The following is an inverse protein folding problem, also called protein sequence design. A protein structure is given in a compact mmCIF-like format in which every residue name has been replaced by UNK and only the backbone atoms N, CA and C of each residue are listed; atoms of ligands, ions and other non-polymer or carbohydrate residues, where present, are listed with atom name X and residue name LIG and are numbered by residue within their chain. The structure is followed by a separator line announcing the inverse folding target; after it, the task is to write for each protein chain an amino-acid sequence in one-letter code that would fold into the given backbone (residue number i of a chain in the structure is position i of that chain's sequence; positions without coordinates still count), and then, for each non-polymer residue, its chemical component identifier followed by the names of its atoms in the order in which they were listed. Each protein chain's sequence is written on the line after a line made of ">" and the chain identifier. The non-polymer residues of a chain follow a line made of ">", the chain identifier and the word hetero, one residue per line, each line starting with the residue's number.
data_IF_087436555195
#
_entry.id   IF_087436555195
#
_cell.length_a   1.000
_cell.length_b   1.000
_cell.length_c   1.000
_cell.angle_alpha   90.00
_cell.angle_beta   90.00
_cell.angle_gamma   90.00
#
_symmetry.space_group_name_H-M   'P 1'
#
loop_
_entity.id
_entity.type
_entity.pdbx_description
1 polymer ?
#
# COMPACT_ATOMS: atom_id res chain seq x y z
N UNK A 1 20.57 -11.61 -15.17
CA UNK A 1 21.49 -11.90 -14.19
C UNK A 1 20.40 -11.45 -13.21
N UNK A 2 20.00 -12.67 -12.13
CA UNK A 2 19.10 -12.36 -10.87
C UNK A 2 19.59 -11.20 -10.45
N UNK A 3 19.10 -10.35 -9.97
CA UNK A 3 19.50 -8.89 -8.97
C UNK A 3 19.68 -9.47 -7.84
N UNK A 4 21.21 -9.00 -7.17
CA UNK A 4 21.35 -9.36 -6.00
C UNK A 4 20.80 -8.94 -4.43
N UNK A 5 20.34 -9.60 -3.65
CA UNK A 5 19.31 -9.13 -2.34
C UNK A 5 20.46 -8.22 -2.16
N UNK A 6 19.38 -6.65 -1.47
CA UNK A 6 20.39 -5.61 -0.64
C UNK A 6 21.05 -5.70 0.29
N UNK A 7 21.99 -4.92 0.84
CA UNK A 7 22.45 -4.99 2.34
C UNK A 7 21.32 -4.41 3.11
N UNK A 8 21.45 -4.69 4.49
CA UNK A 8 20.57 -4.33 5.46
C UNK A 8 20.47 -3.20 5.71
N UNK A 9 21.69 -2.34 5.55
CA UNK A 9 21.63 -0.81 5.37
C UNK A 9 20.75 -0.09 4.62
N UNK A 10 20.37 -0.79 3.44
CA UNK A 10 19.95 -0.42 2.08
C UNK A 10 18.46 -0.34 2.38
N UNK A 11 18.12 -1.14 2.89
CA UNK A 11 16.93 -1.32 3.45
C UNK A 11 16.62 -0.58 4.71
N UNK A 12 17.27 0.12 6.08
CA UNK A 12 17.09 1.42 6.86
C UNK A 12 16.81 2.02 6.17
N UNK A 13 18.07 2.60 5.17
CA UNK A 13 17.52 4.13 4.69
C UNK A 13 16.45 3.89 3.74
N UNK A 14 15.99 3.24 2.80
CA UNK A 14 14.68 3.06 1.74
C UNK A 14 13.44 3.35 2.98
N UNK A 15 13.58 2.57 4.50
CA UNK A 15 12.64 2.69 5.40
C UNK A 15 12.46 4.38 5.80
N UNK A 16 13.76 4.85 5.85
CA UNK A 16 13.76 6.23 5.82
C UNK A 16 13.21 6.91 4.95
N UNK A 17 13.85 6.51 3.85
CA UNK A 17 12.93 7.27 2.77
C UNK A 17 11.45 7.21 2.86
N UNK A 18 11.02 6.57 2.47
CA UNK A 18 9.78 6.19 2.23
C UNK A 18 8.86 6.54 3.26
N UNK A 19 9.23 7.13 4.60
CA UNK A 19 8.67 7.75 6.07
C UNK A 19 8.41 8.74 5.42
N UNK A 20 10.18 9.55 5.59
CA UNK A 20 10.11 10.74 5.41
C UNK A 20 9.40 11.52 4.27
N UNK A 21 9.35 10.67 3.25
CA UNK A 21 8.82 11.51 1.84
C UNK A 21 7.23 11.77 2.10
N UNK A 22 6.55 10.33 2.65
CA UNK A 22 5.14 10.18 3.28
C UNK A 22 4.92 11.62 4.59
N UNK A 23 5.82 11.72 5.16
CA UNK A 23 5.99 13.12 5.76
C UNK A 23 5.88 14.76 5.03
N UNK A 24 7.11 14.86 4.48
CA UNK A 24 7.24 15.96 3.56
C UNK A 24 6.09 16.22 2.39
N UNK A 25 5.33 15.03 2.10
CA UNK A 25 3.81 15.43 1.36
C UNK A 25 3.05 16.04 1.69
N UNK A 26 2.99 15.73 3.20
CA UNK A 26 1.54 15.79 3.79
C UNK A 26 1.68 17.25 4.53
N UNK A 27 2.67 17.84 4.58
CA UNK A 27 3.12 19.29 4.37
C UNK A 27 2.98 20.31 3.22
N UNK A 28 2.77 19.80 2.55
CA UNK A 28 2.58 19.54 0.92
C UNK A 28 3.74 20.45 -0.10
N UNK A 29 4.47 19.88 0.99
CA UNK A 29 5.90 19.87 0.02
C UNK A 29 6.07 19.35 -1.35
N UNK A 30 6.77 19.67 -2.47
CA UNK A 30 7.01 19.22 -3.84
C UNK A 30 7.67 17.86 -3.85
N UNK A 31 7.44 16.96 -4.63
CA UNK A 31 8.34 15.84 -4.75
C UNK A 31 9.72 15.92 -4.86
N UNK A 32 9.79 16.89 -6.04
CA UNK A 32 11.29 17.04 -6.45
C UNK A 32 12.18 17.89 -4.97
N UNK A 33 11.74 18.91 -4.29
CA UNK A 33 12.22 19.16 -3.41
C UNK A 33 12.43 18.27 -2.02
N UNK A 34 11.16 17.01 -1.46
CA UNK A 34 11.68 16.31 -0.98
C UNK A 34 12.69 15.19 -1.33
N UNK A 35 12.63 15.04 -2.53
CA UNK A 35 14.08 14.19 -2.82
C UNK A 35 15.45 14.67 -2.45
N UNK A 36 15.20 16.09 -3.15
CA UNK A 36 16.83 17.01 -3.01
C UNK A 36 17.13 17.02 -1.05
N UNK A 37 16.47 17.36 -0.22
CA UNK A 37 16.39 17.23 0.96
C UNK A 37 17.01 15.73 1.88
N UNK A 38 16.16 14.65 1.23
CA UNK A 38 16.20 13.47 1.68
C UNK A 38 17.43 12.72 1.29
N UNK A 39 17.95 13.43 0.34
CA UNK A 39 19.47 13.12 -0.49
C UNK A 39 20.42 13.68 0.51
N UNK A 40 20.44 15.07 1.11
CA UNK A 40 20.76 15.04 1.97
C UNK A 40 21.23 14.61 3.49
N UNK A 41 20.59 13.98 3.50
CA UNK A 41 19.65 13.65 5.13
C UNK A 41 20.09 11.50 5.20
N UNK A 42 20.56 11.25 4.22
CA UNK A 42 20.86 9.91 3.94
C UNK A 42 22.18 9.23 4.04
N UNK A 43 22.43 8.24 4.57
CA UNK A 43 24.01 8.17 5.37
C UNK A 43 24.33 7.38 3.49
N UNK A 44 25.46 8.25 2.97
CA UNK A 44 26.46 8.64 1.81
C UNK A 44 26.81 7.08 1.75
N UNK A 45 27.22 6.13 2.16
CA UNK A 45 27.76 4.83 1.82
C UNK A 45 26.74 4.20 1.24
N UNK A 46 25.79 4.15 1.40
CA UNK A 46 24.15 3.53 0.75
C UNK A 46 24.48 3.99 -1.14
N UNK A 47 23.86 2.92 -1.50
CA UNK A 47 23.34 3.34 -2.93
C UNK A 47 22.36 4.23 -3.62
N UNK A 48 21.22 4.23 -2.64
CA UNK A 48 20.04 5.17 -1.93
C UNK A 48 20.55 6.87 -2.81
N UNK A 49 21.51 7.43 -2.15
CA UNK A 49 21.60 8.77 -3.26
C UNK A 49 21.74 8.86 -4.69
N UNK A 50 22.05 7.83 -5.39
CA UNK A 50 22.36 7.69 -6.81
C UNK A 50 20.70 7.14 -6.66
N UNK A 51 20.07 6.58 -6.77
CA UNK A 51 19.06 6.24 -6.86
C UNK A 51 18.01 7.31 -6.77
N UNK A 52 17.85 8.08 -5.41
CA UNK A 52 17.47 9.47 -5.41
C UNK A 52 17.64 10.50 -6.80
N UNK A 53 19.09 10.45 -7.29
CA UNK A 53 19.14 11.47 -8.02
C UNK A 53 18.48 10.77 -9.49
N UNK A 54 18.80 9.73 -9.64
CA UNK A 54 18.01 8.76 -11.09
C UNK A 54 16.48 9.42 -10.79
N UNK A 55 15.58 8.88 -9.73
CA UNK A 55 14.24 9.44 -9.66
C UNK A 55 13.34 10.86 -9.78
N UNK A 56 14.79 11.85 -9.02
CA UNK A 56 14.52 13.73 -9.64
C UNK A 56 14.48 13.56 -10.83
N UNK A 57 15.54 12.77 -11.75
CA UNK A 57 15.29 13.05 -13.30
C UNK A 57 14.36 12.39 -14.01
N UNK A 58 13.83 11.52 -13.79
CA UNK A 58 12.85 10.71 -14.34
C UNK A 58 11.16 11.57 -13.65
N UNK A 59 10.86 12.57 -12.52
CA UNK A 59 10.32 12.88 -11.99
C UNK A 59 10.18 13.98 -13.31
N UNK A 60 10.53 14.51 -13.28
CA UNK A 60 11.27 15.44 -14.26
C UNK A 60 10.48 15.69 -15.80
N UNK A 61 11.32 14.54 -16.27
CA UNK A 61 10.74 14.02 -17.65
C UNK A 61 9.23 13.29 -17.72
N UNK A 62 8.45 12.01 -16.70
CA UNK A 62 7.27 11.61 -16.89
C UNK A 62 5.96 11.85 -15.64
N UNK A 63 6.91 13.01 -14.88
CA UNK A 63 5.87 13.10 -13.68
C UNK A 63 5.11 12.36 -12.78
N UNK A 64 6.19 11.12 -12.59
CA UNK A 64 5.89 9.86 -12.19
C UNK A 64 6.92 9.21 -11.72
N UNK A 65 7.04 8.89 -9.71
CA UNK A 65 7.92 8.40 -9.52
C UNK A 65 7.44 6.65 -10.11
N UNK A 66 6.82 6.10 -9.79
CA UNK A 66 6.81 4.55 -9.92
C UNK A 66 7.65 4.27 -11.15
N UNK A 67 7.34 4.57 -12.85
CA UNK A 67 8.70 4.67 -13.38
C UNK A 67 9.93 4.81 -13.14
N UNK A 68 10.20 5.90 -12.43
CA UNK A 68 11.71 5.75 -12.06
C UNK A 68 12.17 4.37 -11.20
N UNK A 69 11.26 4.05 -10.50
CA UNK A 69 11.73 3.17 -9.38
C UNK A 69 11.39 1.61 -10.37
N UNK A 70 10.52 1.51 -11.20
CA UNK A 70 10.70 0.15 -12.49
C UNK A 70 11.98 0.32 -13.16
N UNK A 71 12.94 1.45 -13.27
CA UNK A 71 13.59 1.15 -14.17
C UNK A 71 15.44 0.66 -13.34
N UNK A 72 14.83 1.10 -11.90
CA UNK A 72 15.70 0.75 -10.92
C UNK A 72 15.68 -0.11 -10.16
N UNK A 73 15.63 -1.50 -10.94
CA UNK A 73 15.01 -3.36 -10.39
C UNK A 73 16.47 -3.77 -9.64
N UNK A 74 17.24 -3.33 -9.55
CA UNK A 74 18.12 -3.53 -8.92
C UNK A 74 18.81 -2.83 -7.80
N UNK A 75 17.86 -2.13 -7.64
CA UNK A 75 17.23 -1.13 -5.91
C UNK A 75 16.25 -1.28 -5.18
N UNK A 76 15.42 -1.13 -6.33
CA UNK A 76 13.93 -1.51 -5.83
C UNK A 76 13.82 -2.72 -6.16
N UNK A 77 12.44 -3.34 -5.29
CA UNK A 77 11.68 -4.63 -5.86
C UNK A 77 10.46 -4.25 -6.51
N UNK A 78 10.57 -5.23 -7.87
CA UNK A 78 9.52 -4.58 -8.55
C UNK A 78 7.92 -4.32 -8.23
N UNK A 79 7.40 -5.10 -6.77
CA UNK A 79 6.49 -4.75 -5.78
C UNK A 79 6.52 -3.61 -5.78
N UNK A 80 7.80 -2.65 -5.18
CA UNK A 80 7.74 -1.17 -4.41
C UNK A 80 7.12 -0.75 -5.48
N UNK A 81 7.69 -0.63 -7.05
CA UNK A 81 7.41 0.23 -8.18
C UNK A 81 5.90 -0.15 -7.96
N UNK A 82 5.53 -1.13 -8.23
CA UNK A 82 4.06 -2.04 -8.73
C UNK A 82 3.06 -1.02 -7.78
N UNK A 83 3.49 -1.01 -6.34
CA UNK A 83 2.39 -0.26 -5.52
C UNK A 83 2.56 1.35 -5.55
N UNK A 84 3.85 1.51 -6.25
CA UNK A 84 3.57 3.52 -6.15
C UNK A 84 3.04 3.48 -7.67
N UNK A 85 3.29 2.82 -8.19
CA UNK A 85 2.15 2.73 -9.66
C UNK A 85 0.47 2.49 -9.55
N UNK A 86 0.13 1.83 -8.49
CA UNK A 86 -1.07 1.83 -8.45
C UNK A 86 -1.62 3.14 -7.66
N UNK A 87 -0.93 3.66 -7.14
CA UNK A 87 -1.11 5.02 -6.03
C UNK A 87 -0.90 6.62 -7.03
N UNK A 88 -0.28 6.12 -7.82
CA UNK A 88 -0.35 7.28 -8.63
C UNK A 88 -1.50 7.25 -10.38
N UNK A 89 -1.95 5.80 -10.41
CA UNK A 89 -3.25 5.92 -11.07
C UNK A 89 -4.39 6.52 -10.49
N UNK A 90 -4.95 7.38 -11.54
CA UNK A 90 -5.83 8.12 -11.39
C UNK A 90 -7.13 7.51 -11.46
N UNK A 91 -7.57 6.65 -11.60
CA UNK A 91 -8.67 5.53 -11.42
C UNK A 91 -9.25 5.68 -9.90
N UNK A 92 -10.49 5.91 -9.68
CA UNK A 92 -11.00 6.17 -8.73
C UNK A 92 -11.13 4.77 -7.14
N UNK A 93 -10.04 4.53 -7.70
CA UNK A 93 -8.96 3.76 -6.31
C UNK A 93 -8.84 4.25 -5.42
N UNK A 94 -9.86 3.96 -4.09
CA UNK A 94 -9.71 4.03 -2.70
C UNK A 94 -8.04 4.11 -2.31
N UNK A 95 -7.03 3.43 -3.17
CA UNK A 95 -6.09 3.61 -2.67
C UNK A 95 -5.08 4.75 -3.26
N UNK A 96 -4.13 5.48 -2.03
CA UNK A 96 -3.40 6.87 -2.09
C UNK A 96 -2.03 6.37 -1.88
N UNK A 97 -1.76 7.33 -2.39
CA UNK A 97 0.12 7.54 -2.48
C UNK A 97 0.69 7.52 -1.14
N UNK A 98 0.03 8.11 -0.18
CA UNK A 98 0.04 7.93 1.91
C UNK A 98 -0.21 6.19 2.26
N UNK A 99 -1.21 5.63 1.59
CA UNK A 99 -1.20 4.23 2.06
C UNK A 99 -0.01 3.48 1.05
N UNK A 100 0.32 3.85 0.09
CA UNK A 100 1.28 3.23 -0.72
C UNK A 100 2.98 3.49 -0.12
N UNK A 101 3.29 4.77 0.33
CA UNK A 101 4.29 4.90 1.22
C UNK A 101 4.34 4.23 2.27
N UNK A 102 3.36 4.09 3.09
CA UNK A 102 2.64 3.33 4.48
C UNK A 102 3.39 1.91 4.54
N UNK A 103 2.68 1.44 3.39
CA UNK A 103 3.20 -0.23 3.00
C UNK A 103 4.67 -0.31 2.27
N UNK A 104 5.06 0.64 1.60
CA UNK A 104 6.56 0.11 1.53
C UNK A 104 7.47 0.69 2.71
N UNK A 105 7.16 1.88 3.43
CA UNK A 105 8.28 1.75 4.58
C UNK A 105 8.30 0.57 5.64
N UNK A 106 6.94 -0.49 6.21
CA UNK A 106 6.60 -1.41 6.58
C UNK A 106 7.32 -2.45 5.60
N UNK A 107 7.09 -2.80 4.41
CA UNK A 107 7.89 -4.00 3.90
C UNK A 107 9.55 -3.71 4.06
N UNK A 108 10.21 -2.29 3.44
CA UNK A 108 11.59 -2.32 3.92
C UNK A 108 11.95 -2.47 5.10
N UNK A 109 11.01 -2.37 6.48
CA UNK A 109 11.48 -2.41 7.95
C UNK A 109 11.45 -3.96 7.50
N UNK A 110 10.83 -4.88 7.29
CA UNK A 110 11.13 -5.69 7.24
C UNK A 110 11.95 -6.93 6.48
N UNK A 111 12.30 -6.00 5.75
CA UNK A 111 13.49 -6.65 4.98
C UNK A 111 14.83 -5.87 5.55
N UNK A 112 14.58 -5.55 6.36
CA UNK A 112 16.04 -4.98 7.67
C UNK A 112 16.08 -5.88 8.50
N UNK A 113 14.61 -6.15 8.90
CA UNK A 113 14.56 -7.07 10.39
C UNK A 113 14.66 -9.00 9.97
N UNK A 114 15.33 -9.83 9.34
CA UNK A 114 15.53 -10.96 8.75
C UNK A 114 14.19 -11.09 8.12
N UNK A 115 14.27 -10.86 6.93
CA UNK A 115 13.02 -11.23 5.79
C UNK A 115 12.54 -13.00 5.83
N UNK A 116 11.90 -13.29 5.86
CA UNK A 116 11.15 -14.70 5.36
C UNK A 116 10.43 -15.07 3.92
N UNK A 117 10.96 -15.54 3.07
CA UNK A 117 10.16 -15.48 2.14
C UNK A 117 8.54 -15.78 2.58
N UNK A 118 8.44 -16.70 3.35
CA UNK A 118 6.77 -16.78 3.56
C UNK A 118 6.45 -15.67 4.40
N UNK A 119 6.79 -14.65 5.07
CA UNK A 119 6.42 -13.86 5.59
C UNK A 119 6.06 -12.55 4.57
N UNK A 120 7.25 -12.65 4.09
CA UNK A 120 6.91 -11.31 2.35
C UNK A 120 6.36 -11.93 1.84
N UNK A 121 5.61 -12.98 1.36
CA UNK A 121 4.79 -13.00 0.71
C UNK A 121 3.32 -12.84 1.10
N UNK A 122 3.26 -13.26 2.49
CA UNK A 122 2.01 -13.48 3.06
C UNK A 122 1.54 -12.13 3.32
N UNK A 123 2.50 -11.26 3.29
CA UNK A 123 2.44 -9.30 3.83
C UNK A 123 2.25 -8.38 2.56
N UNK A 124 2.66 -8.58 1.31
CA UNK A 124 2.63 -8.23 -0.31
C UNK A 124 1.17 -9.14 -0.53
N UNK A 125 1.13 -10.14 -0.46
CA UNK A 125 -0.22 -10.75 -0.72
C UNK A 125 -1.67 -10.01 -0.28
N UNK A 126 -1.58 -10.35 1.23
CA UNK A 126 -2.32 -9.49 1.86
C UNK A 126 -2.28 -8.14 1.17
N UNK A 127 -1.69 -7.19 1.10
CA UNK A 127 -1.51 -5.08 0.53
C UNK A 127 -2.44 -5.83 -0.72
N UNK A 128 -2.48 -6.47 -1.30
CA UNK A 128 -2.98 -6.90 -2.95
C UNK A 128 -4.55 -6.70 -2.34
N UNK A 129 -4.91 -7.85 -1.63
CA UNK A 129 -6.24 -8.59 -1.48
C UNK A 129 -6.69 -6.92 -0.86
N UNK A 130 -6.69 -6.14 0.73
CA UNK A 130 -6.97 -5.57 1.26
C UNK A 130 -7.33 -3.96 0.74
N UNK A 131 -6.54 -3.81 -0.61
CA UNK A 131 -6.35 -3.12 -1.09
C UNK A 131 -7.11 -2.65 -2.57
N UNK A 132 -7.15 -3.87 -3.09
CA UNK A 132 -7.89 -4.48 -4.21
C UNK A 132 -7.82 -4.01 -5.62
N UNK A 133 -5.55 -4.57 -5.25
CA UNK A 133 -4.85 -3.71 -6.14
C UNK A 133 -4.19 -4.63 -7.91
N UNK A 134 -5.66 -6.11 -7.59
CA UNK A 134 -5.55 -6.52 -9.11
C UNK A 134 -4.28 -7.84 -8.82
N UNK A 135 -5.11 -9.23 -8.80
CA UNK A 135 -4.16 -10.30 -8.17
C UNK A 135 -2.84 -10.50 -9.57
N UNK A 136 -3.61 -10.65 -10.58
CA UNK A 136 -2.68 -10.79 -12.04
C UNK A 136 -1.30 -10.24 -11.94
N UNK A 137 -1.05 -8.76 -12.03
CA UNK A 137 -0.28 -7.77 -12.46
C UNK A 137 0.84 -7.76 -10.89
N UNK A 138 0.28 -7.87 -9.58
CA UNK A 138 0.68 -7.88 -8.32
C UNK A 138 1.49 -9.18 -8.00
N UNK A 139 0.98 -10.45 -8.46
CA UNK A 139 1.57 -11.74 -8.45
C UNK A 139 3.22 -11.73 -9.64
N UNK A 140 2.52 -10.74 -10.57
CA UNK A 140 3.89 -11.08 -11.27
C UNK A 140 5.08 -10.11 -10.69
N UNK A 141 4.46 -8.70 -10.06
CA UNK A 141 5.52 -7.88 -9.37
C UNK A 141 6.39 -8.78 -8.18
N UNK A 142 5.53 -9.34 -7.54
CA UNK A 142 5.80 -10.45 -6.65
C UNK A 142 6.66 -11.39 -6.58
N UNK A 143 6.58 -11.71 -8.13
CA UNK A 143 7.70 -13.02 -8.51
C UNK A 143 9.00 -12.34 -8.84
N UNK A 144 9.08 -10.92 -9.12
CA UNK A 144 10.31 -10.30 -9.44
C UNK A 144 11.23 -10.38 -8.55
N UNK A 145 10.41 -10.35 -7.12
CA UNK A 145 12.16 -10.22 -6.09
C UNK A 145 12.81 -11.12 -5.80
N UNK A 146 14.28 -10.93 -5.56
CA UNK A 146 15.24 -11.72 -5.56
C UNK A 146 14.99 -12.54 -4.25
N UNK A 147 14.27 -12.39 -3.40
CA UNK A 147 13.95 -13.43 -2.14
C UNK A 147 13.06 -14.35 -2.64
N UNK A 148 12.65 -14.56 -3.68
CA UNK A 148 12.20 -15.64 -4.64
C UNK A 148 12.65 -16.67 -5.25
N UNK A 149 12.56 -17.68 -5.09
CA UNK A 149 13.39 -18.90 -5.76
C UNK A 149 12.45 -18.96 -7.11
N UNK A 150 13.24 -20.18 -7.59
CA UNK A 150 11.99 -20.36 -8.99
C UNK A 150 11.28 -21.37 -8.79
N UNK A 151 11.07 -22.10 -7.55
CA UNK A 151 10.36 -22.57 -6.85
C UNK A 151 8.88 -21.85 -6.59
N UNK A 152 9.35 -20.64 -5.91
CA UNK A 152 8.46 -19.64 -5.35
C UNK A 152 7.64 -19.13 -6.70
N UNK A 153 8.72 -19.03 -7.86
CA UNK A 153 7.97 -18.09 -8.84
C UNK A 153 6.94 -18.85 -9.92
N UNK A 154 7.66 -20.06 -10.08
CA UNK A 154 6.80 -21.69 -10.44
C UNK A 154 5.11 -21.48 -9.79
N UNK A 155 5.61 -21.66 -8.47
CA UNK A 155 4.12 -21.30 -7.51
C UNK A 155 3.42 -20.54 -7.97
N UNK A 156 3.40 -19.16 -7.82
CA UNK A 156 2.83 -17.88 -8.20
C UNK A 156 2.58 -17.88 -9.73
N UNK A 157 2.91 -18.65 -10.41
CA UNK A 157 1.83 -18.67 -11.97
C UNK A 157 1.48 -19.83 -11.90
N UNK A 158 0.93 -20.81 -11.06
CA UNK A 158 -0.19 -21.55 -10.54
C UNK A 158 -0.75 -20.61 -9.72
N UNK A 159 -1.12 -19.99 -8.68
CA UNK A 159 -1.45 -18.97 -7.91
C UNK A 159 -2.51 -18.25 -8.42
N UNK A 160 -1.46 -17.53 -9.26
CA UNK A 160 -2.15 -16.57 -10.61
C UNK A 160 -3.56 -17.19 -11.50
N UNK A 161 -3.05 -17.85 -11.51
CA UNK A 161 -4.35 -19.42 -12.76
C UNK A 161 -5.45 -19.63 -11.09
N UNK A 162 -5.00 -20.19 -10.28
CA UNK A 162 -6.24 -20.54 -9.48
C UNK A 162 -6.74 -19.51 -8.34
N UNK A 163 -6.32 -18.19 -8.86
CA UNK A 163 -7.07 -17.47 -8.21
C UNK A 163 -8.52 -16.64 -8.10
N UNK A 164 -9.41 -17.34 -7.39
CA UNK A 164 -10.90 -16.87 -8.01
C UNK A 164 -11.38 -18.54 -8.20
N UNK A 165 -10.52 -19.61 -8.72
CA UNK A 165 -12.09 -20.54 -8.38
C UNK A 165 -11.62 -21.43 -7.14
N UNK A 166 -10.20 -21.09 -6.82
CA UNK A 166 -9.53 -21.98 -5.27
C UNK A 166 -9.84 -20.66 -4.16
N UNK A 167 -10.26 -21.08 -3.24
CA UNK A 167 -9.91 -20.64 -1.92
C UNK A 167 -8.21 -20.70 -1.71
N UNK A 168 -8.00 -19.18 -1.03
CA UNK A 168 -6.66 -18.84 -0.58
C UNK A 168 -5.93 -19.78 0.53
N UNK A 169 -6.49 -20.12 1.64
CA UNK A 169 -6.73 -21.32 2.25
C UNK A 169 -6.46 -22.31 2.05
N UNK A 170 -6.77 -22.94 1.02
CA UNK A 170 -6.79 -24.12 0.37
C UNK A 170 -5.20 -24.57 -0.59
N UNK A 171 -4.72 -23.31 -1.39
CA UNK A 171 -3.81 -22.78 -2.12
C UNK A 171 -2.56 -23.23 -0.89
N UNK A 172 -2.68 -22.35 0.17
CA UNK A 172 -1.62 -22.12 1.14
C UNK A 172 -1.61 -23.72 1.95
N UNK A 173 -2.35 -24.22 2.26
CA UNK A 173 -2.34 -25.15 2.72
C UNK A 173 -2.05 -26.76 1.99
N UNK A 174 -2.31 -26.76 0.86
CA UNK A 174 -1.92 -27.62 -0.39
C UNK A 174 -0.34 -27.66 -0.80
N UNK A 175 0.51 -26.56 -0.11
CA UNK A 175 2.13 -26.25 -0.64
C UNK A 175 2.48 -26.02 0.84
N UNK A 176 1.84 -26.55 1.82
CA UNK A 176 2.53 -26.87 3.15
C UNK A 176 2.68 -27.89 3.71
N UNK A 177 3.93 -28.45 4.78
CA UNK A 177 4.65 -29.86 5.32
C UNK A 177 3.08 -30.36 6.18
N UNK A 178 1.94 -29.36 6.63
CA UNK A 178 1.06 -29.97 7.10
C UNK A 178 0.15 -30.78 6.30
N UNK A 179 -0.10 -30.47 5.12
CA UNK A 179 -0.52 -31.50 4.20
C UNK A 179 0.00 -32.76 3.92
N UNK A 180 1.16 -32.87 3.69
CA UNK A 180 2.07 -34.39 3.73
C UNK A 180 1.74 -34.67 4.94
N UNK A 181 2.12 -34.24 6.02
CA UNK A 181 1.94 -34.75 7.53
C UNK A 181 0.03 -35.66 7.68
N UNK A 182 -0.70 -34.77 6.76
CA UNK A 182 -2.24 -35.25 7.24
C UNK A 182 -2.29 -36.60 6.18
N UNK A 183 -1.97 -36.29 5.22
CA UNK A 183 -1.92 -37.22 4.16
C UNK A 183 -0.80 -38.51 5.21
N UNK A 184 -0.23 -38.68 5.03
CA UNK A 184 0.62 -39.37 6.22
C UNK A 184 -0.35 -40.13 7.02
N UNK A 185 -0.71 -39.84 7.38
CA UNK A 185 -1.51 -39.92 8.56
C UNK A 185 -2.74 -40.58 8.19
N UNK A 186 -3.08 -39.98 7.08
CA UNK A 186 -4.64 -40.46 6.86
C UNK A 186 -4.31 -42.01 6.19
N UNK A 187 -3.41 -41.96 4.86
CA UNK A 187 -3.06 -43.60 4.39
C UNK A 187 -2.35 -44.10 5.26
N UNK A 188 -1.93 -44.15 6.06
CA UNK A 188 -0.83 -44.87 6.96
C UNK A 188 0.20 -45.50 5.93
N UNK A 189 0.53 -44.25 4.77
CA UNK A 189 2.12 -44.12 4.11
C UNK A 189 3.06 -43.14 5.03
N UNK A 190 3.99 -43.71 6.04
CA UNK A 190 5.16 -42.79 6.24
C UNK A 190 5.71 -42.43 5.61
N UNK A 191 5.89 -43.01 3.90
CA UNK A 191 7.20 -42.42 2.96
C UNK A 191 6.18 -41.41 2.09
N UNK A 192 4.84 -41.33 2.36
CA UNK A 192 3.93 -40.06 1.67
C UNK A 192 4.80 -39.09 1.25
N UNK A 193 5.27 -38.79 -0.56
CA UNK A 193 5.76 -37.10 -0.31
C UNK A 193 4.85 -36.35 -1.32
N UNK A 194 4.85 -35.25 -1.67
CA UNK A 194 4.40 -34.59 -2.88
C UNK A 194 5.36 -34.58 -3.62
N UNK A 195 5.64 -34.62 -5.29
CA UNK A 195 5.96 -34.65 -6.49
C UNK A 195 6.51 -33.21 -6.34
N UNK A 196 6.09 -32.13 -5.76
CA UNK A 196 6.52 -30.63 -5.68
C UNK A 196 6.74 -29.98 -4.29
N UNK A 197 7.35 -28.90 -3.80
CA UNK A 197 8.55 -28.59 -2.77
C UNK A 197 7.31 -28.47 -2.01
N UNK A 198 7.30 -28.11 -0.74
CA UNK A 198 6.79 -27.56 0.26
C UNK A 198 7.31 -26.23 0.48
N UNK A 199 6.46 -24.88 0.00
CA UNK A 199 6.56 -23.41 0.65
C UNK A 199 6.51 -22.86 2.01
N UNK A 200 5.72 -23.78 2.40
CA UNK A 200 5.32 -23.64 3.93
C UNK A 200 5.05 -24.51 4.78
N UNK A 201 5.90 -24.56 5.75
CA UNK A 201 6.06 -25.21 7.55
C UNK A 201 4.37 -25.90 8.05
N UNK A 202 4.79 -26.64 8.95
CA UNK A 202 3.92 -27.01 9.33
C UNK A 202 2.96 -25.91 10.35
N UNK A 203 3.11 -24.87 10.10
CA UNK A 203 2.46 -23.97 11.37
C UNK A 203 1.34 -23.39 10.36
N UNK A 204 1.84 -22.87 9.07
CA UNK A 204 1.50 -22.25 8.24
C UNK A 204 0.38 -23.14 7.91
N UNK A 205 0.91 -24.53 7.56
CA UNK A 205 -0.13 -25.20 7.17
C UNK A 205 -1.51 -25.47 7.90
N UNK A 206 -1.60 -25.49 9.27
CA UNK A 206 -2.39 -25.68 10.47
C UNK A 206 -3.23 -24.71 10.25
N UNK A 207 -2.81 -23.04 10.55
CA UNK A 207 -3.61 -21.71 10.48
C UNK A 207 -4.68 -22.27 8.69
N UNK A 208 -3.72 -22.40 7.72
CA UNK A 208 -4.89 -22.48 6.22
C UNK A 208 -5.74 -23.79 6.32
N UNK A 209 -5.46 -24.92 7.19
CA UNK A 209 -6.11 -25.86 7.20
C UNK A 209 -7.41 -25.57 7.92
N UNK A 210 -6.90 -24.67 9.24
CA UNK A 210 -8.25 -24.13 10.51
C UNK A 210 -8.96 -23.06 9.62
N UNK A 211 -8.71 -22.49 9.03
CA UNK A 211 -9.36 -21.11 8.39
C UNK A 211 -9.92 -21.68 7.08
N UNK A 212 -10.37 -22.55 6.23
CA UNK A 212 -11.30 -23.04 5.14
C UNK A 212 -12.03 -22.42 5.48
N UNK A 213 -13.26 -22.02 4.58
CA UNK A 213 -14.52 -21.73 4.29
C UNK A 213 -14.71 -20.35 5.68
N UNK A 214 -13.31 -20.16 6.19
CA UNK A 214 -13.62 -18.52 7.03
C UNK A 214 -13.13 -17.48 6.49
N UNK A 215 -13.49 -16.23 6.89
CA UNK A 215 -13.17 -15.29 6.51
C UNK A 215 -11.82 -15.10 6.22
N UNK A 216 -11.07 -14.75 5.67
CA UNK A 216 -9.54 -14.66 5.29
C UNK A 216 -8.83 -13.65 6.36
N UNK A 217 -9.32 -12.83 6.40
CA UNK A 217 -8.72 -11.38 7.90
C UNK A 217 -8.25 -12.89 8.97
N UNK A 218 -9.28 -13.16 9.47
CA UNK A 218 -9.14 -13.57 10.64
C UNK A 218 -7.45 -15.01 10.41
N UNK A 219 -7.55 -15.58 9.11
CA UNK A 219 -6.00 -16.78 8.56
C UNK A 219 -4.80 -15.36 8.66
N UNK A 220 -5.33 -14.11 8.06
CA UNK A 220 -4.10 -13.21 7.73
C UNK A 220 -3.59 -12.60 9.44
N UNK A 221 -4.26 -12.36 10.04
CA UNK A 221 -4.34 -12.04 11.24
C UNK A 221 -3.34 -13.33 12.29
N UNK A 222 -3.52 -14.32 11.66
CA UNK A 222 -2.74 -15.75 12.83
C UNK A 222 -1.66 -15.90 12.25
N UNK A 223 -1.56 -15.85 10.80
CA UNK A 223 -0.24 -15.98 9.85
C UNK A 223 0.83 -14.85 10.64
N UNK A 224 0.11 -13.30 10.25
CA UNK A 224 1.29 -12.34 11.06
C UNK A 224 1.62 -12.96 12.52
N UNK A 225 1.25 -13.18 13.38
CA UNK A 225 1.70 -13.70 14.78
C UNK A 225 2.75 -14.51 14.35
N UNK A 226 2.51 -15.33 13.40
CA UNK A 226 3.48 -16.81 13.18
C UNK A 226 4.70 -15.99 12.83
N UNK A 227 4.35 -15.63 11.25
CA UNK A 227 5.48 -15.41 10.88
C UNK A 227 6.00 -13.78 10.79
N UNK A 228 5.72 -13.03 12.03
CA UNK A 228 6.33 -12.09 12.28
C UNK A 228 6.11 -10.29 11.25
N UNK A 229 5.02 -10.61 10.17
CA UNK A 229 5.10 -9.62 9.24
C UNK A 229 4.83 -8.80 9.60
N UNK A 230 4.51 -7.63 9.00
CA UNK A 230 4.25 -5.84 9.57
C UNK A 230 2.71 -6.10 9.56
N UNK A 231 2.14 -5.32 10.30
CA UNK A 231 0.56 -5.33 10.02
C UNK A 231 0.24 -5.16 8.14
N UNK A 232 -0.28 -4.91 7.43
CA UNK A 232 -0.84 -3.76 6.53
C UNK A 232 -1.79 -3.07 7.32
N UNK A 233 -1.25 -2.03 6.33
CA UNK A 233 -1.81 -0.48 6.81
C UNK A 233 -3.01 -0.42 6.58
N UNK A 234 -4.00 0.11 7.18
CA UNK A 234 -5.61 0.30 6.82
C UNK A 234 -5.92 1.52 6.93
N UNK A 235 -7.19 1.95 5.71
CA UNK A 235 -7.64 3.11 5.31
C UNK A 235 -8.27 3.25 6.61
N UNK A 236 -8.08 5.12 6.89
CA UNK A 236 -8.99 5.61 8.38
C UNK A 236 -9.63 5.97 7.36
N UNK A 237 -11.13 5.62 7.94
CA UNK A 237 -12.63 6.45 7.07
C UNK A 237 -12.22 7.35 7.41
N UNK A 238 -12.23 8.39 6.21
CA UNK A 238 -12.50 10.30 6.37
C UNK A 238 -12.86 10.86 7.57
N UNK A 239 -12.98 11.27 8.55
CA UNK A 239 -13.65 11.78 9.31
C UNK A 239 -14.53 12.27 9.19
N UNK A 240 -15.87 11.88 9.59
CA UNK A 240 -17.16 12.60 9.12
C UNK A 240 -17.22 13.74 10.18
N UNK A 241 -16.18 14.17 10.42
CA UNK A 241 -16.17 15.68 11.03
C UNK A 241 -15.88 16.58 9.70
N UNK A 242 -17.19 17.68 9.37
CA UNK A 242 -17.15 19.00 8.26
C UNK A 242 -15.66 19.11 8.39
N UNK A 243 -14.90 19.50 7.00
CA UNK A 243 -14.45 20.09 7.04
C UNK A 243 -13.83 21.41 7.27
N UNK A 244 -14.96 21.82 7.36
CA UNK A 244 -15.35 23.24 8.06
C UNK A 244 -16.07 23.27 9.31
N UNK A 245 -15.50 23.75 10.53
CA UNK A 245 -16.34 23.99 11.61
C UNK A 245 -17.56 24.62 11.49
N UNK A 246 -18.89 24.30 11.73
CA UNK A 246 -20.11 24.79 11.54
C UNK A 246 -20.01 26.12 11.72
N UNK A 247 -19.34 26.73 12.99
CA UNK A 247 -19.40 27.97 12.90
C UNK A 247 -18.25 28.93 11.99
N UNK A 248 -17.23 28.67 11.34
CA UNK A 248 -17.04 28.99 10.72
C UNK A 248 -17.25 29.15 9.13
N UNK A 249 -17.87 27.65 8.84
CA UNK A 249 -19.01 28.11 7.75
C UNK A 249 -19.95 29.37 7.88
N UNK A 250 -20.98 29.41 8.85
CA UNK A 250 -21.51 30.68 9.53
C UNK A 250 -21.23 31.79 9.21
N UNK A 251 -19.55 32.07 9.64
CA UNK A 251 -18.87 32.80 9.48
C UNK A 251 -18.67 33.32 8.11
N UNK A 252 -18.03 32.48 7.54
CA UNK A 252 -18.44 32.65 5.79
C UNK A 252 -19.29 32.95 5.18
N UNK A 253 -20.44 32.60 5.37
CA UNK A 253 -21.75 32.80 4.55
C UNK A 253 -21.94 34.26 4.80
N UNK A 254 -22.06 34.64 6.23
CA UNK A 254 -22.07 35.91 6.49
C UNK A 254 -21.43 37.00 5.85
N UNK A 255 -20.14 36.56 5.83
CA UNK A 255 -18.58 37.33 4.95
C UNK A 255 -19.51 37.85 3.63
N UNK A 256 -19.84 36.21 3.25
CA UNK A 256 -20.04 36.40 1.53
C UNK A 256 -21.34 37.29 1.74
N UNK A 257 -22.66 37.48 2.62
CA UNK A 257 -23.97 37.99 2.63
C UNK A 257 -23.38 39.93 2.41
N UNK A 258 -22.43 39.69 3.43
CA UNK A 258 -21.93 41.42 3.41
C UNK A 258 -20.96 41.71 2.55
N UNK A 259 -20.45 41.07 2.15
CA UNK A 259 -19.49 41.05 0.76
C UNK A 259 -20.48 41.79 -0.69
N UNK A 260 -21.67 40.76 -0.94
CA UNK A 260 -22.82 40.89 -1.88
C UNK A 260 -23.52 42.12 -1.50
N UNK A 261 -23.41 42.95 -0.25
CA UNK A 261 -24.26 44.06 0.27
C UNK A 261 -23.16 44.67 -0.36
N UNK A 262 -22.14 45.35 0.02
CA UNK A 262 -21.04 46.15 -0.30
C UNK A 262 -21.19 46.26 -1.96
N UNK A 263 -21.24 45.11 -2.46
CA UNK A 263 -21.34 44.82 -4.56
C UNK A 263 -22.46 45.46 -4.60
N UNK A 264 -23.53 45.85 -4.08
CA UNK A 264 -24.73 46.05 -4.45
C UNK A 264 -24.85 47.58 -4.34
N UNK A 265 -24.22 48.18 -3.11
CA UNK A 265 -24.08 49.48 -2.94
C UNK A 265 -23.14 50.33 -4.08
N UNK A 266 -22.35 49.78 -4.54
CA UNK A 266 -21.28 49.86 -5.11
C UNK A 266 -21.42 49.91 -6.66
N UNK A 267 -22.42 48.99 -7.18
CA UNK A 267 -23.53 48.95 -8.40
C UNK A 267 -24.76 49.84 -8.38
N UNK A 268 -24.73 50.63 -7.12
CA UNK A 268 -25.30 51.87 -7.21
C UNK A 268 -27.25 51.61 -6.90
N UNK A 269 -27.36 50.78 -6.08
CA UNK A 269 -28.54 50.91 -5.29
C UNK A 269 -28.63 50.24 -4.52
N UNK A 270 -28.76 49.53 -3.12
CA UNK A 270 -30.15 48.66 -2.51
C UNK A 270 -31.65 49.31 -2.62
N UNK A 271 -32.19 48.98 -3.02
CA UNK A 271 -33.57 49.14 -3.31
C UNK A 271 -34.38 48.76 -1.64
N UNK A 272 -34.56 49.66 -0.74
CA UNK A 272 -34.73 49.29 0.46
C UNK A 272 -36.26 49.20 0.77
N UNK A 273 -37.31 48.97 -0.22
CA UNK A 273 -38.27 48.65 -0.37
C UNK A 273 -39.12 47.66 -0.58
N UNK A 274 -38.16 46.67 -0.39
CA UNK A 274 -38.61 45.32 -0.38
C UNK A 274 -38.36 45.01 0.98
N UNK A 275 -38.04 45.68 1.99
CA UNK A 275 -37.90 45.55 3.80
C UNK A 275 -38.96 46.05 4.01
N UNK A 276 -39.54 46.49 3.60
CA UNK A 276 -40.78 47.86 4.46
C UNK A 276 -41.82 46.65 4.46
N UNK A 277 -42.50 46.17 5.63
CA UNK A 277 -43.97 45.53 5.53
C UNK A 277 -44.98 46.70 5.27
N UNK A 278 -45.53 46.16 4.32
CA UNK A 278 -46.75 47.13 4.00
C UNK A 278 -48.13 47.51 5.12
N UNK A 279 -48.04 48.94 5.44
CA UNK A 279 -49.46 49.26 6.63
C UNK A 279 -50.43 48.86 6.50
N UNK A 280 -50.85 47.56 5.89
CA UNK A 280 -52.57 47.16 5.77
C UNK A 280 -52.83 45.94 6.56
N UNK A 281 -51.69 45.37 7.10
CA UNK A 281 -52.15 44.25 7.97
C UNK A 281 -51.82 44.15 9.44
N UNK A 282 -52.68 45.47 10.20
CA UNK A 282 -52.41 45.49 11.51
C UNK A 282 -54.04 45.90 11.58
N UNK A 283 -54.61 45.09 12.85
CA UNK A 283 -56.19 44.59 12.69
C UNK A 283 -57.07 45.43 12.73
#
# INVERSE_FOLDING_TARGET
>A
MPTPLLDREEYIEQTHFFRVFAERLRESISSQEILTTIQEEILSTTKLPMAIDFLRSEILLQGRISDGMARLEHYFAPFQAFIMRQAEQETKSRFDQFMALEILTREADFRANNPTPQGLFIYQFECLSRNRLGYADGLVAIGGDPLYDDTWREWFAVLRRELGTSEFSDLLYFRSEQFVADRRRANQDPDFSVPYPTLFGLREGRIAKAHRKKDPLYMFAALQRQLGYPAVPRMKPKSDQPMIHPVLEQRLQRIEQSLKIVQAELKGGLDLSQFFVKPEDQP
#
